data_IF_606341327930
#
_entry.id   IF_606341327930
#
_cell.length_a   1.000
_cell.length_b   1.000
_cell.length_c   1.000
_cell.angle_alpha   90.00
_cell.angle_beta   90.00
_cell.angle_gamma   90.00
#
_symmetry.space_group_name_H-M   'P 1'
#
loop_
_entity.id
_entity.type
_entity.pdbx_description
1 polymer ?
#
# COMPACT_ATOMS: atom_id res chain seq x y z
N UNK A 1 11.33 -9.71 3.36
CA UNK A 1 12.00 -10.04 2.20
C UNK A 1 11.44 -9.99 0.87
N UNK A 2 12.12 -9.51 0.13
CA UNK A 2 11.33 -8.94 -1.11
C UNK A 2 11.39 -9.81 -2.43
N UNK A 3 9.96 -10.23 -3.68
CA UNK A 3 10.05 -11.05 -4.01
C UNK A 3 9.27 -9.55 -5.74
N UNK A 4 9.76 -10.31 -6.51
CA UNK A 4 9.34 -9.66 -7.62
C UNK A 4 8.22 -10.83 -8.85
N UNK A 5 7.29 -10.51 -8.56
CA UNK A 5 6.03 -11.27 -10.03
C UNK A 5 5.31 -10.14 -10.78
N UNK A 6 5.04 -10.75 -11.56
CA UNK A 6 4.17 -9.64 -12.77
C UNK A 6 5.03 -8.31 -12.57
N UNK A 7 5.99 -8.06 -13.18
CA UNK A 7 6.90 -6.84 -13.04
C UNK A 7 6.45 -6.24 -12.02
N UNK A 8 5.62 -6.82 -10.72
CA UNK A 8 5.72 -5.93 -9.53
C UNK A 8 6.16 -6.09 -8.21
N UNK A 9 6.36 -5.45 -7.18
CA UNK A 9 7.58 -5.76 -6.11
C UNK A 9 6.59 -5.81 -4.98
N UNK A 10 6.94 -7.01 -4.29
CA UNK A 10 6.33 -7.24 -3.56
C UNK A 10 7.27 -7.41 -1.85
N UNK A 11 6.53 -6.94 -0.60
CA UNK A 11 7.47 -7.03 0.84
C UNK A 11 6.53 -8.42 1.26
N UNK A 12 7.37 -9.83 1.67
CA UNK A 12 7.06 -10.55 2.27
C UNK A 12 7.17 -10.56 3.94
N UNK A 13 6.22 -9.91 4.94
CA UNK A 13 6.28 -10.42 6.21
C UNK A 13 6.58 -11.91 7.00
N UNK A 14 7.21 -11.63 8.14
CA UNK A 14 7.00 -12.83 8.66
C UNK A 14 6.04 -13.88 8.64
N UNK A 15 4.50 -13.41 8.73
CA UNK A 15 3.29 -14.52 8.39
C UNK A 15 3.41 -15.02 6.96
N UNK A 16 4.13 -14.52 5.57
CA UNK A 16 4.42 -14.81 4.70
C UNK A 16 3.14 -13.99 3.51
N UNK A 17 2.52 -13.45 4.49
CA UNK A 17 1.69 -12.48 3.70
C UNK A 17 2.22 -11.37 2.75
N UNK A 18 2.26 -11.28 1.40
CA UNK A 18 2.37 -10.51 0.52
C UNK A 18 1.51 -9.17 1.05
N UNK A 19 2.04 -7.77 0.48
CA UNK A 19 2.05 -6.52 0.36
C UNK A 19 2.88 -6.03 -0.74
N UNK A 20 2.12 -5.28 -1.50
CA UNK A 20 2.63 -4.21 -3.31
C UNK A 20 3.91 -3.56 -2.32
N UNK A 21 4.77 -3.53 -2.80
CA UNK A 21 5.67 -2.06 -2.22
C UNK A 21 5.28 -1.20 -2.92
N UNK A 22 5.59 -0.10 -2.18
CA UNK A 22 4.61 1.49 -2.61
C UNK A 22 6.37 2.51 -2.64
N UNK A 23 7.12 2.59 -3.40
CA UNK A 23 8.13 3.56 -3.79
C UNK A 23 7.34 4.75 -2.70
N UNK A 24 8.70 5.68 -1.89
CA UNK A 24 8.47 6.75 -1.18
C UNK A 24 7.47 7.84 -1.81
N UNK A 25 7.95 8.07 -3.25
CA UNK A 25 7.63 8.82 -4.19
C UNK A 25 6.14 8.62 -4.47
N UNK A 26 5.60 7.69 -4.20
CA UNK A 26 3.93 7.38 -4.81
C UNK A 26 3.21 7.23 -3.83
N UNK A 27 3.97 7.59 -2.27
CA UNK A 27 3.27 7.40 -1.07
C UNK A 27 1.67 8.70 -1.64
N UNK A 28 2.14 9.77 -1.36
CA UNK A 28 1.57 11.26 -1.56
C UNK A 28 0.25 10.77 -2.46
N UNK A 29 0.48 10.70 -3.59
CA UNK A 29 0.09 10.35 -4.69
C UNK A 29 -1.26 9.37 -4.47
N UNK A 30 -1.26 8.30 -3.84
CA UNK A 30 -2.03 7.10 -3.27
C UNK A 30 -2.81 7.41 -2.23
N UNK A 31 -2.27 8.21 -1.40
CA UNK A 31 -3.25 8.42 0.20
C UNK A 31 -4.24 9.55 -0.83
N UNK A 32 -3.89 10.50 -1.47
CA UNK A 32 -4.89 11.66 -2.04
C UNK A 32 -5.78 10.68 -2.64
N UNK A 33 -5.46 9.46 -3.67
CA UNK A 33 -6.74 8.75 -4.66
C UNK A 33 -7.00 8.18 -3.74
N UNK A 34 -7.30 7.71 -2.24
CA UNK A 34 -7.97 7.10 -1.83
C UNK A 34 -8.31 7.76 -0.85
N UNK A 35 -8.28 9.05 -0.30
CA UNK A 35 -8.87 9.83 0.11
C UNK A 35 -10.16 10.20 -0.40
N UNK A 36 -9.88 10.67 -1.55
CA UNK A 36 -10.94 11.54 -2.47
C UNK A 36 -11.71 10.12 -3.37
N UNK A 37 -11.32 9.28 -3.05
CA UNK A 37 -12.33 7.90 -3.25
C UNK A 37 -13.10 7.66 -2.05
N UNK A 38 -12.88 7.82 -0.48
CA UNK A 38 -13.28 6.92 0.26
C UNK A 38 -13.98 8.90 1.45
N UNK A 39 -13.74 9.45 0.87
CA UNK A 39 -13.70 10.79 1.75
C UNK A 39 -15.01 10.77 2.58
N UNK A 40 -15.91 9.98 2.34
CA UNK A 40 -17.58 9.83 2.94
C UNK A 40 -17.04 8.80 4.40
N UNK A 41 -16.80 8.10 4.17
CA UNK A 41 -16.36 6.49 4.98
C UNK A 41 -15.33 6.79 5.63
N UNK A 42 -14.29 7.87 5.69
CA UNK A 42 -13.09 7.93 6.70
C UNK A 42 -12.49 7.16 6.90
N UNK A 43 -10.87 7.50 7.89
CA UNK A 43 -10.02 6.97 7.83
C UNK A 43 -10.23 5.22 7.84
N UNK A 44 -11.38 4.72 8.40
CA UNK A 44 -11.03 3.27 8.75
C UNK A 44 -11.08 2.57 7.62
N UNK A 45 -11.71 2.81 6.21
CA UNK A 45 -11.98 2.29 5.19
C UNK A 45 -11.05 2.45 4.22
N UNK A 46 -10.24 3.39 4.14
CA UNK A 46 -9.41 4.30 3.53
C UNK A 46 -7.96 3.01 4.32
N UNK A 47 -7.91 3.05 5.40
CA UNK A 47 -6.75 1.90 5.86
C UNK A 47 -7.07 0.29 5.68
N UNK A 48 -8.65 -0.12 5.19
CA UNK A 48 -8.71 -1.44 4.34
C UNK A 48 -8.30 -1.21 3.38
N UNK A 49 -8.67 -0.46 2.08
CA UNK A 49 -8.17 -0.43 1.04
C UNK A 49 -6.23 -0.34 1.02
N UNK A 50 -5.60 0.47 1.81
CA UNK A 50 -4.32 0.75 1.44
C UNK A 50 -3.88 -0.90 2.44
N UNK A 51 -4.70 -1.85 3.29
CA UNK A 51 -4.20 -3.30 3.76
C UNK A 51 -2.72 -4.33 2.92
N UNK A 52 -2.91 -4.01 1.86
CA UNK A 52 -2.15 -4.58 0.76
C UNK A 52 -0.82 -4.25 0.35
N UNK A 53 -0.73 -2.98 0.83
CA UNK A 53 0.44 -1.85 0.57
C UNK A 53 1.43 -2.10 1.56
N UNK A 54 2.65 -1.95 1.47
CA UNK A 54 4.33 -1.85 1.84
C UNK A 54 4.30 -0.47 1.78
N UNK A 55 4.41 0.48 2.24
CA UNK A 55 4.94 1.79 2.29
C UNK A 55 6.38 1.96 2.86
N UNK A 56 7.13 2.08 1.57
CA UNK A 56 9.08 2.22 2.04
C UNK A 56 9.34 3.84 2.77
N UNK A 57 9.48 3.27 3.94
CA UNK A 57 10.40 4.45 4.74
C UNK A 57 11.35 5.27 4.34
N UNK A 58 11.38 6.38 4.50
CA UNK A 58 12.77 7.09 3.65
C UNK A 58 14.02 7.19 4.82
#
# INVERSE_FOLDING_TARGET
PFEVKDQLLYHIDFEGTRRLYLPFNYVKPILELVYDKHHHFGVNKMMVDLSNLYFACK
#
